data_IF_388872417882
#
_entry.id   IF_388872417882
#
_cell.length_a   1.000
_cell.length_b   1.000
_cell.length_c   1.000
_cell.angle_alpha   90.00
_cell.angle_beta   90.00
_cell.angle_gamma   90.00
#
_symmetry.space_group_name_H-M   'P 1'
#
loop_
_entity.id
_entity.type
_entity.pdbx_description
1 polymer ?
#
# COMPACT_ATOMS: atom_id res chain seq x y z
N UNK A 1 8.74 -2.73 -23.45
CA UNK A 1 8.33 -3.66 -23.20
C UNK A 1 9.01 -4.57 -21.85
N UNK A 2 10.28 -5.14 -21.69
CA UNK A 2 10.45 -5.93 -20.77
C UNK A 2 10.48 -4.60 -19.35
N UNK A 3 11.54 -3.53 -19.76
CA UNK A 3 11.06 -2.74 -18.38
C UNK A 3 9.52 -2.33 -17.84
N UNK A 4 8.74 -2.54 -18.59
CA UNK A 4 6.83 -2.02 -18.38
C UNK A 4 6.56 -3.22 -17.47
N UNK A 5 6.91 -4.04 -17.91
CA UNK A 5 6.27 -5.70 -17.18
C UNK A 5 7.10 -5.84 -15.66
N UNK A 6 8.12 -5.20 -15.83
CA UNK A 6 9.17 -5.65 -14.46
C UNK A 6 8.63 -4.61 -13.50
N UNK A 7 8.65 -3.37 -14.35
CA UNK A 7 8.00 -2.16 -13.57
C UNK A 7 6.90 -2.51 -12.15
N UNK A 8 5.43 -3.34 -13.66
CA UNK A 8 4.62 -3.08 -12.58
C UNK A 8 4.66 -4.59 -11.70
N UNK A 9 5.21 -5.78 -12.00
CA UNK A 9 5.23 -6.69 -11.02
C UNK A 9 6.51 -6.28 -9.67
N UNK A 10 7.07 -5.34 -9.64
CA UNK A 10 7.89 -4.01 -8.87
C UNK A 10 6.43 -3.87 -7.88
N UNK A 11 5.91 -2.82 -8.48
CA UNK A 11 4.70 -2.34 -8.06
C UNK A 11 3.71 -3.40 -7.27
N UNK A 12 3.49 -4.51 -7.93
CA UNK A 12 2.71 -5.79 -7.07
C UNK A 12 3.37 -6.21 -6.31
N UNK A 13 4.85 -6.49 -5.88
CA UNK A 13 4.97 -6.64 -4.55
C UNK A 13 5.14 -6.26 -3.47
N UNK A 14 5.47 -4.71 -3.70
CA UNK A 14 5.03 -3.80 -3.05
C UNK A 14 3.71 -3.63 -2.20
N UNK A 15 2.65 -3.55 -2.87
CA UNK A 15 1.19 -3.57 -2.79
C UNK A 15 1.15 -5.07 -1.76
N UNK A 16 1.82 -6.10 -2.28
CA UNK A 16 1.95 -7.06 -0.87
C UNK A 16 2.76 -7.00 0.52
N UNK A 17 4.21 -6.67 0.29
CA UNK A 17 5.04 -5.89 1.30
C UNK A 17 4.24 -4.95 2.14
N UNK A 18 3.67 -3.73 1.74
CA UNK A 18 2.79 -2.76 2.36
C UNK A 18 1.74 -3.71 3.15
N UNK A 19 0.67 -4.30 2.79
CA UNK A 19 -0.05 -4.92 3.19
C UNK A 19 -0.23 -5.84 4.32
N UNK A 20 1.35 -6.54 4.36
CA UNK A 20 1.96 -7.09 5.48
C UNK A 20 2.64 -6.44 6.38
N UNK A 21 3.04 -5.37 6.11
CA UNK A 21 3.69 -4.36 7.21
C UNK A 21 2.67 -3.53 7.95
N UNK A 22 1.50 -2.85 7.49
CA UNK A 22 -0.01 -2.76 8.03
C UNK A 22 -0.56 -3.38 8.91
N UNK A 23 -0.65 -5.08 8.52
CA UNK A 23 -0.87 -5.94 9.43
C UNK A 23 -0.42 -6.07 10.25
N UNK A 24 1.02 -6.13 9.91
CA UNK A 24 1.66 -6.47 11.33
C UNK A 24 1.48 -5.31 12.47
N UNK A 25 1.81 -3.98 11.99
CA UNK A 25 1.27 -3.12 13.00
C UNK A 25 0.66 -3.52 13.55
N UNK A 26 -1.08 -3.30 12.79
CA UNK A 26 -1.99 -3.27 13.56
C UNK A 26 -2.78 -4.62 14.88
N UNK A 27 -2.26 -5.73 14.23
CA UNK A 27 -2.04 -6.87 14.97
C UNK A 27 -1.19 -7.42 15.45
N UNK A 28 -0.01 -7.55 15.17
CA UNK A 28 0.94 -7.92 16.24
C UNK A 28 1.24 -6.61 17.36
N UNK A 29 0.59 -6.92 18.69
CA UNK A 29 1.13 -5.70 19.30
C UNK A 29 1.18 -6.25 20.52
N UNK A 30 2.50 -6.45 21.39
CA UNK A 30 2.40 -6.63 22.85
C UNK A 30 2.10 -5.71 23.52
N UNK A 31 1.04 -6.04 24.02
CA UNK A 31 0.83 -5.26 25.73
C UNK A 31 -0.25 -4.09 25.29
N UNK A 32 -0.54 -3.28 24.52
CA UNK A 32 -2.17 -2.66 24.48
C UNK A 32 -2.54 -2.79 22.69
N UNK A 33 -3.92 -3.82 22.84
CA UNK A 33 -4.69 -4.24 21.70
C UNK A 33 -4.88 -2.77 20.93
N UNK A 34 -4.68 -2.55 19.54
CA UNK A 34 -5.41 -1.60 18.64
C UNK A 34 -7.12 -2.26 19.12
N UNK A 35 -8.05 -1.31 19.19
CA UNK A 35 -9.20 -1.70 19.65
C UNK A 35 -9.45 -2.31 18.15
N UNK A 36 -10.25 -3.56 18.11
CA UNK A 36 -10.53 -4.82 17.13
C UNK A 36 -11.39 -3.98 15.92
N UNK A 37 -12.28 -2.88 16.61
CA UNK A 37 -12.69 -2.42 15.29
C UNK A 37 -11.84 -1.51 14.40
N UNK A 38 -10.32 -0.81 14.74
CA UNK A 38 -9.72 -0.15 14.03
C UNK A 38 -8.76 -1.34 13.34
N UNK A 39 -8.60 -2.37 13.64
CA UNK A 39 -8.04 -3.20 13.23
C UNK A 39 -8.40 -3.84 11.69
N UNK A 40 -9.93 -3.93 12.05
CA UNK A 40 -10.78 -4.63 11.10
C UNK A 40 -10.90 -3.90 10.13
N UNK A 41 -11.14 -2.85 10.42
CA UNK A 41 -11.46 -1.37 9.57
C UNK A 41 -10.20 -1.48 8.24
N UNK A 42 -9.58 -1.39 8.48
CA UNK A 42 -7.69 -1.02 8.20
C UNK A 42 -7.63 -1.89 7.39
N UNK A 43 -7.55 -3.58 7.56
CA UNK A 43 -7.29 -3.87 7.09
C UNK A 43 -8.29 -4.71 5.57
N UNK A 44 -10.08 -4.68 5.90
CA UNK A 44 -10.65 -4.34 5.50
C UNK A 44 -10.56 -3.43 4.23
N UNK A 45 -10.43 -1.97 4.21
CA UNK A 45 -9.34 -1.02 2.86
C UNK A 45 -8.04 -1.84 2.61
N UNK A 46 -7.49 -2.23 3.21
CA UNK A 46 -6.00 -3.08 2.79
C UNK A 46 -6.19 -3.76 2.01
N UNK A 47 -7.30 -4.94 2.30
CA UNK A 47 -7.33 -5.70 1.17
C UNK A 47 -7.95 -5.77 0.12
N UNK A 48 -8.17 -4.42 -0.75
CA UNK A 48 -8.64 -3.59 -1.78
C UNK A 48 -7.23 -3.48 -2.43
N UNK A 49 -5.98 -3.59 -1.99
CA UNK A 49 -4.22 -3.56 -2.27
C UNK A 49 -3.93 -5.02 -2.80
N UNK A 50 -4.55 -6.06 -1.89
CA UNK A 50 -4.34 -7.23 -2.93
C UNK A 50 -5.15 -6.87 -4.35
N UNK A 51 -6.50 -6.48 -4.40
CA UNK A 51 -6.92 -6.72 -5.62
C UNK A 51 -5.90 -5.72 -6.94
N UNK A 52 -5.74 -4.61 -6.56
CA UNK A 52 -4.92 -3.73 -6.73
C UNK A 52 -3.45 -4.47 -7.33
N UNK A 53 -3.05 -5.04 -6.67
CA UNK A 53 -1.25 -6.57 -6.39
C UNK A 53 -1.61 -7.14 -8.03
N UNK A 54 -2.73 -7.57 -7.72
CA UNK A 54 -3.26 -9.08 -9.14
C UNK A 54 -3.54 -7.99 -10.48
N UNK A 55 -4.23 -7.04 -10.15
CA UNK A 55 -4.74 -6.05 -11.35
C UNK A 55 -2.95 -5.75 -11.94
N UNK A 56 -1.68 -5.44 -11.10
CA UNK A 56 -1.02 -4.90 -11.97
C UNK A 56 -0.10 -6.13 -12.79
N UNK A 57 -0.34 -7.29 -11.76
CA UNK A 57 0.57 -7.92 -12.38
C UNK A 57 -0.19 -8.21 -13.85
N UNK A 58 -1.51 -8.63 -13.96
CA UNK A 58 -2.67 -8.87 -14.86
C UNK A 58 -1.76 -8.36 -15.95
N UNK A 59 -1.39 -6.72 -15.34
CA UNK A 59 -1.49 -5.66 -16.67
C UNK A 59 0.30 -5.82 -17.18
N UNK A 60 1.16 -6.06 -16.51
CA UNK A 60 2.31 -6.70 -16.90
C UNK A 60 2.75 -7.95 -17.37
N UNK A 61 1.41 -9.08 -17.73
CA UNK A 61 1.23 -9.92 -18.37
C UNK A 61 0.43 -10.05 -20.03
N UNK A 62 -0.26 -8.93 -19.70
CA UNK A 62 -1.33 -8.89 -20.89
C UNK A 62 -1.31 -7.15 -21.10
N UNK A 63 -0.39 -6.67 -22.08
CA UNK A 63 -0.44 -5.54 -22.31
C UNK A 63 -1.42 -5.02 -23.29
N UNK A 64 -2.64 -5.59 -24.09
CA UNK A 64 -3.04 -5.04 -25.07
C UNK A 64 -4.43 -4.67 -24.09
N UNK A 65 -4.48 -5.09 -22.55
CA UNK A 65 -5.51 -4.43 -22.09
C UNK A 65 -5.59 -3.25 -21.28
N UNK A 66 -4.24 -2.56 -21.31
CA UNK A 66 -3.51 -1.58 -20.79
C UNK A 66 -4.80 0.05 -20.87
N UNK A 67 -5.18 -0.36 -21.94
CA UNK A 67 -6.34 0.75 -21.74
C UNK A 67 -7.63 0.80 -20.71
N UNK A 68 -8.19 -0.44 -20.36
CA UNK A 68 -9.33 -0.68 -19.59
C UNK A 68 -8.61 -0.49 -18.23
N UNK A 69 -7.42 -1.30 -17.75
CA UNK A 69 -6.97 -1.47 -16.22
C UNK A 69 -6.30 -0.26 -16.06
N UNK A 70 -5.64 0.64 -16.54
CA UNK A 70 -4.60 1.69 -16.20
C UNK A 70 -5.59 2.32 -15.36
N UNK A 71 -7.08 2.87 -15.65
CA UNK A 71 -7.96 4.07 -15.09
C UNK A 71 -8.01 3.57 -13.92
N UNK A 72 -8.38 1.96 -13.39
CA UNK A 72 -8.97 1.04 -12.19
C UNK A 72 -7.66 1.08 -11.71
N UNK A 73 -6.17 1.01 -11.95
CA UNK A 73 -4.96 0.71 -11.30
C UNK A 73 -4.96 2.39 -10.38
N UNK A 74 -5.14 3.44 -10.87
CA UNK A 74 -5.20 4.70 -10.43
C UNK A 74 -5.77 5.01 -9.75
N UNK A 75 -7.42 4.82 -9.85
CA UNK A 75 -7.93 4.69 -8.64
C UNK A 75 -8.01 3.96 -7.26
N UNK A 76 -7.20 2.71 -7.98
CA UNK A 76 -7.45 1.59 -6.74
C UNK A 76 -5.76 2.09 -6.00
N UNK A 77 -4.86 2.43 -6.77
CA UNK A 77 -3.70 3.38 -5.89
C UNK A 77 -4.11 4.59 -4.93
N UNK A 78 -4.64 5.34 -5.58
CA UNK A 78 -5.69 6.45 -4.57
C UNK A 78 -6.25 5.73 -3.22
N UNK A 79 -7.49 4.83 -3.41
CA UNK A 79 -7.99 4.40 -2.34
C UNK A 79 -6.85 4.09 -1.57
N UNK A 80 -5.67 3.41 -2.17
CA UNK A 80 -4.38 3.11 -1.73
C UNK A 80 -4.26 3.40 -0.31
N UNK A 81 -3.94 5.13 -0.25
CA UNK A 81 -3.25 6.18 0.57
C UNK A 81 -4.43 5.71 1.94
N UNK A 82 -5.78 5.56 2.03
CA UNK A 82 -6.22 5.50 3.29
C UNK A 82 -5.95 4.57 4.15
N UNK A 83 -5.39 3.55 3.95
CA UNK A 83 -5.06 2.55 5.40
C UNK A 83 -4.02 3.30 5.91
N UNK A 84 -3.08 3.83 5.08
CA UNK A 84 -1.68 4.23 5.80
C UNK A 84 -2.24 5.95 6.84
N UNK A 85 -3.11 7.25 5.96
CA UNK A 85 -3.67 7.82 6.32
C UNK A 85 -4.39 7.72 7.68
N UNK A 86 -5.05 6.40 7.50
CA UNK A 86 -5.54 5.91 8.74
C UNK A 86 -4.95 5.52 10.33
N UNK A 87 -3.92 4.70 9.85
CA UNK A 87 -3.01 4.50 10.63
C UNK A 87 -2.36 5.76 11.44
N UNK A 88 -1.95 6.57 10.77
CA UNK A 88 -1.50 8.05 11.08
C UNK A 88 -2.44 8.86 12.03
N UNK A 89 -3.69 8.67 11.70
CA UNK A 89 -4.55 9.67 12.54
C UNK A 89 -5.05 9.02 13.53
N UNK A 90 -4.96 7.69 13.56
CA UNK A 90 -5.43 6.95 14.98
C UNK A 90 -4.29 6.58 15.88
N UNK A 91 -3.21 7.08 15.21
CA UNK A 91 -1.82 7.20 16.38
C UNK A 91 -1.58 5.57 16.61
N UNK A 92 -0.18 5.67 16.83
CA UNK A 92 0.30 4.36 17.51
C UNK A 92 0.32 4.97 18.60
N UNK A 93 -1.00 4.71 19.80
CA UNK A 93 -0.47 4.72 21.45
C UNK A 93 1.10 4.15 21.49
N UNK A 94 1.98 5.64 22.17
CA UNK A 94 3.24 4.92 22.66
C UNK A 94 3.09 3.70 23.67
N UNK A 95 3.91 2.71 23.59
CA UNK A 95 3.80 1.72 24.64
C UNK A 95 4.14 2.18 25.78
N UNK A 96 3.66 1.63 27.16
CA UNK A 96 3.83 2.47 28.51
C UNK A 96 4.84 2.29 28.81
N UNK A 97 6.43 1.67 27.81
CA UNK A 97 7.64 1.88 28.41
C UNK A 97 7.68 3.47 27.68
N UNK A 98 8.56 3.58 28.73
CA UNK A 98 9.20 5.58 28.60
C UNK A 98 10.26 5.38 28.02
N UNK A 99 10.09 4.50 27.21
CA UNK A 99 12.05 4.43 26.39
C UNK A 99 11.53 4.67 24.93
N UNK A 100 12.26 5.66 24.41
CA UNK A 100 12.34 5.40 22.65
C UNK A 100 13.12 3.79 22.11
N UNK A 101 11.73 2.97 22.42
CA UNK A 101 12.52 1.40 21.84
C UNK A 101 12.33 1.57 20.10
N UNK A 102 13.16 1.13 19.54
CA UNK A 102 13.15 0.86 18.25
C UNK A 102 11.94 0.44 17.52
N UNK A 103 11.48 -0.40 18.16
CA UNK A 103 10.06 -0.87 18.06
C UNK A 103 9.00 0.21 17.46
N UNK A 104 8.69 1.29 18.47
CA UNK A 104 7.67 2.38 18.72
C UNK A 104 8.49 3.57 17.14
N UNK A 105 9.90 3.58 17.13
CA UNK A 105 10.07 4.41 15.91
C UNK A 105 9.81 3.65 14.64
N UNK A 106 9.96 2.27 14.22
CA UNK A 106 9.76 1.86 13.02
C UNK A 106 8.37 1.69 12.98
N UNK A 107 7.72 1.52 13.79
CA UNK A 107 6.16 1.57 13.87
C UNK A 107 5.12 3.42 13.40
N UNK A 108 5.86 3.67 14.20
CA UNK A 108 5.50 5.19 13.72
C UNK A 108 6.10 5.81 12.16
N UNK A 109 7.12 5.57 11.76
CA UNK A 109 7.81 6.00 10.89
C UNK A 109 7.45 4.88 9.83
N UNK A 110 6.61 3.90 9.62
CA UNK A 110 6.31 2.88 8.51
C UNK A 110 5.15 3.17 8.08
N UNK A 111 3.98 4.01 8.39
CA UNK A 111 3.15 4.34 7.88
C UNK A 111 3.28 5.83 7.03
N UNK A 112 3.97 6.44 7.44
CA UNK A 112 4.65 7.49 6.46
C UNK A 112 5.54 7.03 5.16
N UNK A 113 6.56 6.29 5.28
CA UNK A 113 7.09 5.64 4.37
C UNK A 113 6.40 4.99 3.77
N UNK A 114 5.50 4.38 3.87
CA UNK A 114 4.68 3.65 3.08
C UNK A 114 4.05 5.04 2.44
N UNK A 115 3.01 5.91 2.76
CA UNK A 115 2.47 6.90 2.19
C UNK A 115 3.65 7.47 1.37
N UNK A 116 4.88 8.05 1.54
CA UNK A 116 5.52 8.95 0.66
C UNK A 116 6.20 7.67 -0.55
N UNK A 117 6.51 6.19 -0.33
CA UNK A 117 6.55 5.58 -1.44
C UNK A 117 5.08 5.20 -2.66
N UNK A 118 3.87 4.85 -2.19
CA UNK A 118 2.77 5.08 -2.53
C UNK A 118 2.66 6.61 -3.30
N UNK A 119 3.05 8.01 -3.25
CA UNK A 119 2.77 8.91 -3.59
C UNK A 119 3.98 8.87 -4.80
N UNK A 120 5.34 8.46 -4.17
CA UNK A 120 5.74 8.13 -5.66
C UNK A 120 5.40 7.59 -7.39
N UNK A 121 4.95 6.43 -6.46
CA UNK A 121 4.10 5.34 -7.52
C UNK A 121 2.58 5.88 -8.09
N UNK A 122 2.03 6.61 -7.53
CA UNK A 122 1.49 7.31 -8.06
C UNK A 122 1.27 8.32 -8.96
N UNK A 123 2.17 9.37 -9.02
CA UNK A 123 2.89 10.03 -9.53
C UNK A 123 3.42 9.34 -10.78
N UNK A 124 4.68 8.28 -10.43
CA UNK A 124 5.00 7.60 -11.87
C UNK A 124 3.48 6.57 -13.15
N UNK A 125 2.24 6.74 -11.84
CA UNK A 125 1.14 5.52 -12.79
C UNK A 125 0.64 6.73 -13.65
N UNK A 126 0.72 7.95 -12.85
CA UNK A 126 0.02 9.36 -13.95
C UNK A 126 0.43 9.64 -14.93
N UNK A 127 1.67 9.89 -14.50
CA UNK A 127 2.67 9.99 -15.93
C UNK A 127 2.93 8.97 -17.06
N UNK A 128 2.23 8.01 -16.51
CA UNK A 128 2.41 6.49 -17.67
C UNK A 128 1.20 6.83 -18.91
N UNK A 129 1.75 7.27 -19.58
CA UNK A 129 0.58 7.36 -20.74
C UNK A 129 0.16 6.23 -21.71
N UNK A 130 -0.96 5.97 -21.77
CA UNK A 130 -1.45 5.10 -22.49
C UNK A 130 -0.49 4.88 -24.27
N UNK A 131 0.76 4.30 -24.69
CA UNK A 131 1.12 4.47 -25.68
C UNK A 131 0.20 3.65 -26.57
N UNK A 132 -0.53 4.52 -27.23
CA UNK A 132 -1.07 4.07 -28.55
C UNK A 132 -0.27 3.47 -29.55
N UNK A 133 0.01 2.18 -29.39
CA UNK A 133 0.85 1.21 -30.41
C UNK A 133 -0.39 0.08 -30.72
N UNK A 134 -1.71 0.55 -31.19
CA UNK A 134 -2.72 0.12 -32.11
C UNK A 134 -2.74 0.79 -33.37
#
# INVERSE_FOLDING_TARGET
MIREKLFFVVCAAWEVVRFAAIFAILTVRPGAPTAAVYSVVALWFGSGQLVLAAAMVMLGFFPARYRAYLPLIRLGKLLSFAPAILAIVIGVPPTADIGLSLTNVIRAATPIVILGVDSILFVFLLSYRISAKE
#
